data_IF_647725728138
#
_entry.id   IF_647725728138
#
_cell.length_a   1.000
_cell.length_b   1.000
_cell.length_c   1.000
_cell.angle_alpha   90.00
_cell.angle_beta   90.00
_cell.angle_gamma   90.00
#
_symmetry.space_group_name_H-M   'P 1'
#
loop_
_entity.id
_entity.type
_entity.pdbx_description
1 polymer ?
#
# COMPACT_ATOMS: atom_id res chain seq x y z
N UNK A 1 -25.12 -23.03 7.62
CA UNK A 1 -25.33 -21.83 7.35
C UNK A 1 -24.65 -21.39 5.83
N UNK A 2 -24.97 -22.22 4.63
CA UNK A 2 -23.90 -22.29 3.28
C UNK A 2 -23.25 -20.63 3.00
N UNK A 3 -22.28 -21.12 2.50
CA UNK A 3 -21.21 -20.53 1.51
C UNK A 3 -22.06 -20.14 0.34
N UNK A 4 -21.69 -18.65 -0.04
CA UNK A 4 -22.27 -18.14 -0.94
C UNK A 4 -21.01 -17.89 -2.52
N UNK A 5 -20.08 -18.82 -2.83
CA UNK A 5 -19.49 -18.47 -3.89
C UNK A 5 -20.12 -18.27 -5.33
N UNK A 6 -20.18 -16.43 -5.72
CA UNK A 6 -20.73 -16.07 -6.51
C UNK A 6 -19.60 -16.93 -7.86
N UNK A 7 -19.75 -17.98 -8.76
CA UNK A 7 -19.43 -18.76 -9.64
C UNK A 7 -19.76 -17.85 -11.01
N UNK A 8 -19.97 -16.50 -11.25
CA UNK A 8 -20.47 -16.16 -12.61
C UNK A 8 -18.98 -15.54 -13.43
N UNK A 9 -18.94 -15.61 -14.35
CA UNK A 9 -17.93 -15.75 -15.42
C UNK A 9 -18.14 -14.03 -15.67
N UNK A 10 -19.17 -13.31 -16.08
CA UNK A 10 -19.29 -12.00 -16.30
C UNK A 10 -20.24 -10.98 -15.52
N UNK A 11 -20.49 -10.17 -16.10
CA UNK A 11 -21.06 -8.94 -14.73
C UNK A 11 -22.70 -8.42 -15.85
N UNK A 12 -23.17 -7.93 -15.10
CA UNK A 12 -24.86 -7.18 -14.86
C UNK A 12 -24.29 -5.01 -14.46
N UNK A 13 -24.65 -4.64 -15.40
CA UNK A 13 -24.10 -3.66 -15.48
C UNK A 13 -25.22 -1.97 -14.97
N UNK A 14 -25.15 -0.98 -14.30
CA UNK A 14 -25.96 -0.06 -14.22
C UNK A 14 -25.57 0.72 -14.34
N UNK A 15 -25.94 2.07 -15.57
CA UNK A 15 -25.42 3.31 -14.92
C UNK A 15 -26.59 4.30 -14.26
N UNK A 16 -26.26 4.90 -13.03
CA UNK A 16 -27.37 5.50 -12.27
C UNK A 16 -27.20 6.61 -12.21
N UNK A 17 -27.70 7.56 -11.57
CA UNK A 17 -27.33 9.02 -10.55
C UNK A 17 -27.98 9.17 -9.04
N UNK A 18 -27.30 9.42 -8.53
CA UNK A 18 -27.39 9.46 -6.85
C UNK A 18 -29.27 9.80 -6.50
N UNK A 19 -30.22 9.56 -6.05
CA UNK A 19 -31.49 9.92 -5.87
C UNK A 19 -32.54 9.56 -6.25
N UNK A 20 -31.80 8.58 -8.10
CA UNK A 20 -33.11 8.48 -8.42
C UNK A 20 -34.00 7.30 -8.22
N UNK A 21 -35.62 7.21 -8.48
CA UNK A 21 -36.08 6.01 -7.85
C UNK A 21 -36.21 4.89 -8.28
N UNK A 22 -35.99 5.22 -9.76
CA UNK A 22 -35.63 4.29 -11.05
C UNK A 22 -34.68 3.60 -11.04
N UNK A 23 -33.87 3.98 -10.81
CA UNK A 23 -32.47 3.43 -10.43
C UNK A 23 -32.36 1.93 -8.94
N UNK A 24 -32.85 3.23 -7.93
CA UNK A 24 -32.92 1.97 -6.54
C UNK A 24 -34.01 1.02 -7.14
N UNK A 25 -35.05 1.05 -7.43
CA UNK A 25 -35.80 0.02 -8.33
C UNK A 25 -35.37 -0.87 -9.33
N UNK A 26 -34.73 -0.49 -9.78
CA UNK A 26 -33.84 -1.27 -10.46
C UNK A 26 -32.53 -2.33 -9.81
N UNK A 27 -31.72 -1.53 -8.95
CA UNK A 27 -30.92 -2.64 -8.22
C UNK A 27 -31.67 -3.25 -7.61
N UNK A 28 -32.70 -3.01 -7.02
CA UNK A 28 -33.48 -4.13 -5.51
C UNK A 28 -33.81 -5.53 -6.72
N UNK A 29 -34.41 -5.38 -7.78
CA UNK A 29 -35.04 -6.06 -9.00
C UNK A 29 -33.33 -7.37 -9.00
N UNK A 30 -32.52 -7.09 -9.85
CA UNK A 30 -31.02 -7.26 -10.12
C UNK A 30 -30.38 -8.06 -8.88
N UNK A 31 -30.90 -7.34 -7.48
CA UNK A 31 -30.08 -8.18 -6.47
C UNK A 31 -30.68 -9.32 -5.70
N UNK A 32 -31.89 -9.61 -6.66
CA UNK A 32 -32.35 -11.34 -6.21
C UNK A 32 -32.11 -12.12 -7.40
N UNK A 33 -31.38 -11.56 -8.14
CA UNK A 33 -30.67 -12.57 -9.03
C UNK A 33 -29.74 -13.49 -8.96
N UNK A 34 -29.06 -13.30 -7.75
CA UNK A 34 -27.92 -14.03 -7.41
C UNK A 34 -26.56 -13.95 -8.52
N UNK A 35 -26.16 -12.98 -9.07
CA UNK A 35 -25.31 -12.50 -10.01
C UNK A 35 -24.43 -11.19 -9.63
N UNK A 36 -23.31 -11.20 -10.00
CA UNK A 36 -22.61 -9.95 -9.76
C UNK A 36 -23.25 -8.68 -10.53
N UNK A 37 -23.74 -7.59 -10.03
CA UNK A 37 -24.08 -6.45 -10.54
C UNK A 37 -23.14 -5.42 -9.83
N UNK A 38 -22.89 -4.63 -11.13
CA UNK A 38 -21.83 -3.08 -11.14
C UNK A 38 -23.21 -2.30 -11.28
N UNK A 39 -22.76 -1.00 -10.57
CA UNK A 39 -23.06 -0.21 -10.11
C UNK A 39 -22.61 1.14 -10.72
N UNK A 40 -22.81 1.93 -11.63
CA UNK A 40 -21.81 3.22 -11.80
C UNK A 40 -22.67 4.63 -11.87
N UNK A 41 -22.43 5.29 -10.96
CA UNK A 41 -22.72 6.58 -11.21
C UNK A 41 -22.36 7.45 -11.86
N UNK A 42 -22.97 7.84 -13.04
CA UNK A 42 -22.69 8.53 -14.31
C UNK A 42 -23.11 10.04 -13.59
N UNK A 43 -23.56 10.52 -12.68
CA UNK A 43 -23.66 11.86 -11.80
C UNK A 43 -22.24 12.59 -11.38
N UNK A 44 -21.45 11.03 -10.94
CA UNK A 44 -19.99 11.39 -10.53
C UNK A 44 -18.97 11.66 -11.78
N UNK A 45 -18.96 10.63 -13.07
CA UNK A 45 -18.44 10.39 -14.04
C UNK A 45 -19.35 10.41 -15.43
N UNK A 46 -19.16 11.96 -15.68
CA UNK A 46 -20.09 13.01 -16.61
C UNK A 46 -19.08 12.07 -18.27
N UNK A 47 -17.89 12.12 -18.50
CA UNK A 47 -17.31 11.09 -19.49
C UNK A 47 -18.37 9.78 -20.03
N UNK A 48 -18.74 9.00 -18.97
CA UNK A 48 -19.46 7.95 -19.08
C UNK A 48 -20.96 8.09 -19.25
N UNK A 49 -21.38 9.32 -18.98
CA UNK A 49 -22.77 10.04 -19.46
C UNK A 49 -22.71 10.02 -20.96
N UNK A 50 -21.63 10.36 -21.94
CA UNK A 50 -21.55 10.88 -23.05
C UNK A 50 -21.29 9.37 -23.70
N UNK A 51 -20.68 8.55 -22.92
CA UNK A 51 -20.68 7.33 -23.87
C UNK A 51 -21.52 6.79 -23.85
N UNK A 52 -22.59 6.16 -22.69
CA UNK A 52 -23.76 5.53 -22.41
C UNK A 52 -24.40 6.20 -23.17
N UNK A 53 -24.66 7.58 -24.02
CA UNK A 53 -25.87 7.75 -24.48
C UNK A 53 -25.09 7.45 -26.28
N UNK A 54 -24.07 7.70 -26.66
CA UNK A 54 -23.63 6.70 -27.74
C UNK A 54 -24.17 5.53 -27.89
N UNK A 55 -23.92 4.68 -26.94
CA UNK A 55 -24.39 3.18 -26.58
C UNK A 55 -25.51 2.93 -26.90
N UNK A 56 -26.07 3.00 -26.23
CA UNK A 56 -27.87 3.33 -25.79
C UNK A 56 -28.81 3.93 -27.02
N UNK A 57 -28.44 5.40 -27.32
CA UNK A 57 -29.23 6.30 -28.12
C UNK A 57 -29.96 7.29 -26.95
N UNK A 58 -29.79 6.67 -25.47
CA UNK A 58 -30.59 7.36 -24.73
C UNK A 58 -29.54 7.99 -23.35
N UNK A 59 -30.56 9.50 -22.88
CA UNK A 59 -29.60 10.35 -21.91
C UNK A 59 -30.61 9.91 -20.46
N UNK A 60 -31.05 9.17 -20.67
CA UNK A 60 -32.03 9.03 -19.34
C UNK A 60 -31.63 7.56 -18.22
N UNK A 61 -31.49 7.60 -17.46
CA UNK A 61 -31.23 6.52 -16.13
C UNK A 61 -32.01 5.84 -15.50
N UNK A 62 -32.40 4.72 -15.35
CA UNK A 62 -30.72 3.74 -15.54
C UNK A 62 -30.68 2.92 -17.06
N UNK A 63 -29.45 2.99 -16.77
CA UNK A 63 -29.42 2.03 -18.12
C UNK A 63 -28.75 0.87 -18.03
N UNK A 64 -29.05 -0.22 -18.52
CA UNK A 64 -29.06 -1.49 -17.63
C UNK A 64 -28.09 -2.16 -18.81
N UNK A 65 -27.56 -3.35 -18.58
CA UNK A 65 -26.66 -4.28 -19.68
C UNK A 65 -26.20 -5.68 -18.65
N UNK A 66 -26.76 -6.49 -19.71
CA UNK A 66 -25.99 -8.10 -19.08
C UNK A 66 -24.82 -8.39 -19.95
N UNK A 67 -23.92 -8.58 -19.47
CA UNK A 67 -22.68 -8.01 -20.44
C UNK A 67 -22.40 -7.49 -21.43
N UNK A 68 -22.53 -7.37 -22.46
CA UNK A 68 -22.85 -6.26 -23.64
C UNK A 68 -24.04 -5.89 -24.29
N UNK A 69 -25.14 -6.65 -23.67
CA UNK A 69 -26.05 -6.83 -24.23
C UNK A 69 -26.94 -5.60 -23.50
N UNK A 70 -27.61 -4.60 -24.08
CA UNK A 70 -28.17 -3.67 -23.59
C UNK A 70 -29.80 -3.65 -23.71
N UNK A 71 -30.39 -3.50 -21.94
CA UNK A 71 -31.79 -4.29 -21.65
C UNK A 71 -32.33 -2.86 -21.54
N UNK A 72 -32.15 -1.55 -21.20
CA UNK A 72 -32.72 -0.59 -21.45
C UNK A 72 -33.16 -0.02 -20.22
N UNK A 73 -34.06 0.65 -19.60
CA UNK A 73 -33.99 1.45 -17.94
C UNK A 73 -34.72 0.54 -17.21
N UNK A 74 -35.36 0.92 -16.03
CA UNK A 74 -35.90 -0.05 -15.26
C UNK A 74 -37.29 -0.45 -16.09
N UNK A 75 -38.12 0.24 -16.68
CA UNK A 75 -39.61 -0.32 -17.02
C UNK A 75 -39.70 -1.36 -18.27
N UNK A 76 -37.94 -1.56 -18.95
CA UNK A 76 -37.65 -2.22 -19.62
C UNK A 76 -37.13 -3.54 -19.15
N UNK A 77 -36.50 -3.39 -17.80
CA UNK A 77 -36.12 -4.21 -17.33
C UNK A 77 -37.15 -4.99 -16.51
N UNK A 78 -38.69 -4.41 -15.96
CA UNK A 78 -39.57 -4.90 -15.52
C UNK A 78 -40.93 -5.36 -16.67
N UNK A 79 -40.39 -5.18 -17.80
CA UNK A 79 -41.47 -5.81 -18.96
C UNK A 79 -40.52 -7.45 -19.67
N UNK A 80 -39.33 -7.35 -18.86
CA UNK A 80 -38.71 -8.98 -19.39
C UNK A 80 -39.83 -9.89 -19.21
N UNK A 81 -39.89 -10.98 -19.81
CA UNK A 81 -40.23 -12.15 -19.88
C UNK A 81 -39.49 -13.27 -18.98
N UNK A 82 -39.64 -13.93 -18.31
CA UNK A 82 -39.11 -14.48 -17.18
C UNK A 82 -37.98 -15.49 -18.41
N UNK A 83 -38.23 -16.32 -19.07
CA UNK A 83 -37.68 -16.63 -19.89
C UNK A 83 -36.46 -16.05 -20.70
N UNK A 84 -36.61 -14.54 -20.50
CA UNK A 84 -35.95 -14.01 -21.44
C UNK A 84 -34.55 -13.63 -20.35
N UNK A 85 -35.57 -13.16 -19.39
CA UNK A 85 -34.19 -12.66 -18.17
C UNK A 85 -33.22 -14.00 -17.17
N UNK A 86 -33.71 -15.03 -17.27
CA UNK A 86 -33.32 -16.12 -17.24
C UNK A 86 -31.93 -16.86 -18.43
N UNK A 87 -32.53 -16.42 -19.63
CA UNK A 87 -31.27 -16.21 -20.46
C UNK A 87 -30.46 -15.20 -20.61
N UNK A 88 -30.43 -13.84 -20.19
CA UNK A 88 -29.78 -12.96 -19.68
C UNK A 88 -28.82 -13.71 -18.22
N UNK A 89 -29.59 -14.18 -17.31
CA UNK A 89 -28.83 -14.35 -16.02
C UNK A 89 -27.70 -15.60 -16.47
N UNK A 90 -28.25 -16.15 -17.38
CA UNK A 90 -27.42 -17.35 -17.74
C UNK A 90 -26.37 -17.52 -18.36
N UNK A 91 -26.36 -16.30 -19.63
CA UNK A 91 -25.20 -15.26 -20.22
C UNK A 91 -24.27 -15.12 -19.23
N UNK A 92 -24.88 -14.23 -18.00
CA UNK A 92 -23.95 -13.61 -17.35
C UNK A 92 -23.18 -14.98 -16.97
N UNK A 93 -23.49 -16.04 -16.41
CA UNK A 93 -23.13 -17.06 -15.63
C UNK A 93 -22.10 -17.54 -16.33
N UNK A 94 -22.06 -17.80 -17.56
CA UNK A 94 -21.43 -19.01 -18.37
C UNK A 94 -20.44 -18.56 -19.38
N UNK A 95 -20.87 -17.00 -19.58
CA UNK A 95 -20.08 -16.63 -20.62
C UNK A 95 -18.77 -15.57 -19.71
N UNK A 96 -17.81 -15.76 -20.24
CA UNK A 96 -16.64 -14.62 -19.98
C UNK A 96 -17.17 -13.45 -20.02
N UNK A 97 -16.49 -11.84 -19.73
CA UNK A 97 -17.29 -10.30 -20.11
C UNK A 97 -16.49 -10.51 -21.24
N UNK A 98 -17.34 -9.58 -22.61
CA UNK A 98 -16.95 -9.38 -23.43
C UNK A 98 -16.05 -8.42 -23.51
N UNK A 99 -15.12 -7.78 -24.77
CA UNK A 99 -14.31 -7.05 -24.81
C UNK A 99 -14.96 -5.67 -25.06
N UNK A 100 -16.76 -5.68 -25.70
CA UNK A 100 -17.66 -4.35 -26.20
C UNK A 100 -18.12 -4.29 -25.24
N UNK A 101 -17.89 -5.15 -23.90
CA UNK A 101 -18.72 -4.40 -22.41
C UNK A 101 -18.05 -2.97 -22.30
N UNK A 102 -19.96 -3.21 -21.56
CA UNK A 102 -20.32 -1.60 -21.37
C UNK A 102 -18.71 -0.82 -20.35
N UNK A 103 -18.61 0.15 -20.20
CA UNK A 103 -17.43 1.08 -20.29
C UNK A 103 -17.66 1.31 -18.56
N UNK A 104 -16.62 1.22 -17.34
CA UNK A 104 -16.94 1.21 -16.19
C UNK A 104 -16.07 2.34 -15.92
N UNK A 105 -16.67 3.35 -14.96
CA UNK A 105 -15.67 4.72 -14.81
C UNK A 105 -14.12 4.52 -15.15
N UNK A 106 -13.59 3.60 -15.58
CA UNK A 106 -11.74 3.37 -15.64
C UNK A 106 -11.11 2.49 -17.06
N UNK A 107 -12.52 2.60 -17.86
CA UNK A 107 -12.18 1.43 -19.08
C UNK A 107 -11.81 2.60 -20.13
N UNK A 108 -11.00 3.78 -20.21
CA UNK A 108 -10.76 4.35 -20.56
C UNK A 108 -9.29 4.15 -20.99
N UNK A 109 -8.64 3.07 -21.69
CA UNK A 109 -7.56 2.89 -22.57
C UNK A 109 -7.33 4.19 -23.77
N UNK A 110 -6.44 4.90 -23.42
CA UNK A 110 -5.76 5.26 -24.62
C UNK A 110 -4.35 4.42 -24.90
N UNK A 111 -5.10 3.52 -25.69
CA UNK A 111 -3.37 3.31 -26.68
C UNK A 111 -2.48 4.60 -26.77
N UNK A 112 -1.55 4.52 -25.81
CA UNK A 112 -0.02 4.95 -26.49
C UNK A 112 0.75 4.96 -24.82
N UNK A 113 1.70 3.78 -24.90
CA UNK A 113 2.66 3.96 -24.19
C UNK A 113 2.83 4.42 -22.57
N UNK A 114 1.82 3.59 -21.41
CA UNK A 114 1.75 4.09 -19.56
C UNK A 114 1.00 3.41 -18.96
N UNK A 115 0.85 2.31 -18.79
CA UNK A 115 -0.31 1.79 -18.29
C UNK A 115 -0.34 0.07 -17.42
N UNK A 116 0.73 0.03 -16.79
CA UNK A 116 0.62 -1.17 -16.08
C UNK A 116 1.36 -0.54 -14.45
N UNK A 117 2.01 0.19 -14.59
CA UNK A 117 2.75 1.13 -13.58
C UNK A 117 1.79 1.95 -12.24
N UNK A 118 0.49 2.12 -12.97
CA UNK A 118 -0.57 2.42 -11.42
C UNK A 118 -0.84 1.51 -11.00
N UNK A 119 -1.34 0.08 -11.58
CA UNK A 119 -1.41 -1.00 -11.48
C UNK A 119 -0.83 -1.88 -9.85
N UNK A 120 0.80 -1.36 -10.01
CA UNK A 120 1.07 -1.61 -8.77
C UNK A 120 1.05 -1.00 -7.27
N UNK A 121 1.51 0.84 -7.42
CA UNK A 121 0.77 1.35 -6.81
C UNK A 121 -0.71 1.36 -5.75
N UNK A 122 -1.31 0.80 -7.20
CA UNK A 122 -3.18 1.11 -6.38
C UNK A 122 -3.11 -0.25 -5.63
N UNK A 123 -2.36 -1.48 -5.84
CA UNK A 123 -2.52 -3.09 -5.20
C UNK A 123 -1.73 -2.64 -3.85
N UNK A 124 -0.65 -2.07 -3.99
CA UNK A 124 0.10 -2.13 -2.74
C UNK A 124 -0.42 -1.01 -1.63
N UNK A 125 -1.11 0.00 -1.77
CA UNK A 125 -1.70 0.51 -1.19
C UNK A 125 -3.26 0.07 -0.57
N UNK A 126 -3.96 -0.47 -1.25
CA UNK A 126 -5.03 -1.49 -1.33
C UNK A 126 -4.18 -2.59 0.08
N UNK A 127 -3.41 -3.05 -0.39
CA UNK A 127 -3.25 -4.12 0.48
C UNK A 127 -2.78 -3.05 2.06
N UNK A 128 -2.19 -2.09 2.17
CA UNK A 128 -1.66 -1.49 2.67
C UNK A 128 -3.01 -1.21 3.76
N UNK A 129 -3.94 -0.27 3.11
CA UNK A 129 -5.07 -0.07 3.75
C UNK A 129 -5.72 -1.57 4.53
N UNK A 130 -5.56 -2.78 3.90
CA UNK A 130 -6.52 -3.75 4.26
C UNK A 130 -5.66 -3.91 5.60
N UNK A 131 -4.57 -4.31 5.56
CA UNK A 131 -4.35 -5.17 6.50
C UNK A 131 -3.83 -3.86 8.02
N UNK A 132 -3.99 -2.40 7.88
CA UNK A 132 -3.68 -1.36 8.50
C UNK A 132 -5.46 -1.75 9.42
N UNK A 133 -6.68 -1.45 8.71
CA UNK A 133 -7.74 -1.50 9.39
C UNK A 133 -7.91 -2.94 9.68
N UNK A 134 -7.67 -4.07 9.60
CA UNK A 134 -7.41 -5.11 10.60
C UNK A 134 -6.90 -5.30 11.90
N UNK A 135 -5.10 -4.23 11.82
CA UNK A 135 -4.45 -4.09 12.44
C UNK A 135 -5.06 -3.17 13.57
N UNK A 136 -5.80 -2.66 13.38
CA UNK A 136 -7.10 -1.12 14.39
C UNK A 136 -7.56 -2.12 14.65
N UNK A 137 -8.67 -3.06 13.93
CA UNK A 137 -9.98 -3.83 14.51
C UNK A 137 -9.38 -4.64 15.61
N UNK A 138 -8.13 -5.39 15.65
CA UNK A 138 -7.51 -6.32 16.54
C UNK A 138 -6.58 -5.36 17.28
N UNK A 139 -6.48 -4.05 17.71
CA UNK A 139 -5.61 -3.35 18.86
C UNK A 139 -6.39 -3.29 20.02
N UNK A 140 -5.54 -3.44 21.08
CA UNK A 140 -6.08 -3.42 22.70
C UNK A 140 -7.10 -1.60 22.73
N UNK A 141 -7.60 -1.67 23.64
CA UNK A 141 -8.27 -0.30 23.96
C UNK A 141 -6.99 0.84 24.71
N UNK A 142 -5.80 -0.13 24.72
CA UNK A 142 -4.81 0.68 25.61
C UNK A 142 -3.66 0.63 24.46
N UNK A 143 -3.87 0.68 23.28
CA UNK A 143 -3.20 0.33 21.99
C UNK A 143 -1.80 -0.07 22.28
N UNK A 144 -1.49 -0.96 23.38
CA UNK A 144 -0.55 -1.74 23.28
C UNK A 144 -0.27 -2.84 22.73
N UNK A 145 -1.41 -3.33 22.64
CA UNK A 145 -0.77 -5.33 22.39
C UNK A 145 -1.84 -5.06 21.26
N UNK A 146 -1.69 -6.37 20.29
CA UNK A 146 -2.39 -6.62 19.04
C UNK A 146 -3.05 -7.99 18.92
N UNK A 147 -4.31 -8.38 18.92
CA UNK A 147 -5.01 -10.04 18.99
C UNK A 147 -4.42 -10.36 17.20
N UNK A 148 -3.30 -10.40 17.56
CA UNK A 148 -3.08 -11.53 15.96
C UNK A 148 -3.57 -12.75 15.93
N UNK A 149 -3.84 -13.45 16.72
CA UNK A 149 -4.42 -14.43 16.70
C UNK A 149 -6.18 -14.42 16.34
N UNK A 150 -7.32 -13.18 16.59
CA UNK A 150 -8.03 -12.91 16.12
C UNK A 150 -8.47 -12.13 14.74
N UNK A 151 -7.11 -11.32 14.41
CA UNK A 151 -6.70 -11.10 12.83
C UNK A 151 -6.52 -11.83 12.20
N UNK A 152 -6.05 -13.45 12.49
CA UNK A 152 -5.65 -13.96 11.29
C UNK A 152 -6.84 -15.33 11.13
N UNK A 153 -8.04 -14.94 12.02
CA UNK A 153 -9.28 -15.10 11.53
C UNK A 153 -10.40 -15.00 11.00
N UNK A 154 -10.14 -13.83 11.24
CA UNK A 154 -10.78 -12.42 10.15
C UNK A 154 -11.29 -12.97 8.70
N UNK A 155 -11.92 -12.58 8.15
CA UNK A 155 -12.06 -13.14 6.37
C UNK A 155 -12.06 -12.63 5.92
N UNK A 156 -11.65 -10.54 6.09
CA UNK A 156 -11.10 -9.84 5.53
C UNK A 156 -9.30 -10.44 6.00
N UNK A 157 -8.83 -10.84 6.32
CA UNK A 157 -7.40 -11.27 6.10
C UNK A 157 -7.29 -12.33 4.90
N UNK A 158 -8.20 -13.39 4.88
CA UNK A 158 -8.19 -14.32 3.41
C UNK A 158 -8.44 -13.14 2.10
N UNK A 159 -9.21 -12.58 2.22
CA UNK A 159 -9.20 -11.18 1.05
C UNK A 159 -7.78 -10.64 0.78
N UNK A 160 -7.25 -10.43 1.98
CA UNK A 160 -5.80 -9.85 1.93
C UNK A 160 -4.35 -10.65 1.34
N UNK A 161 -4.83 -12.02 1.86
CA UNK A 161 -4.20 -13.58 1.24
C UNK A 161 -4.34 -13.17 -0.29
N UNK A 162 -5.57 -13.21 -0.98
CA UNK A 162 -5.93 -13.21 -2.18
C UNK A 162 -5.26 -11.84 -2.98
N UNK A 163 -5.33 -11.13 -2.75
CA UNK A 163 -4.68 -9.82 -3.07
C UNK A 163 -3.58 -9.89 -3.08
N UNK A 164 -2.60 -10.19 -2.46
CA UNK A 164 -1.32 -10.22 -2.48
C UNK A 164 -0.51 -11.68 -2.82
N UNK A 165 -1.73 -12.35 -3.56
CA UNK A 165 -0.96 -13.44 -4.59
C UNK A 165 -0.92 -12.59 -6.26
N UNK A 166 -1.44 -11.22 -6.15
CA UNK A 166 -1.65 -10.55 -7.50
C UNK A 166 -0.55 -10.18 -7.54
N UNK A 167 0.81 -9.57 -6.94
CA UNK A 167 1.70 -9.50 -6.42
C UNK A 167 2.66 -10.50 -7.58
N UNK A 168 2.61 -11.29 -8.02
CA UNK A 168 3.40 -12.54 -8.44
C UNK A 168 3.21 -11.60 -9.96
N UNK A 169 2.18 -11.16 -10.64
CA UNK A 169 1.92 -10.84 -11.78
C UNK A 169 2.69 -9.31 -12.06
N UNK A 170 2.96 -8.37 -11.43
CA UNK A 170 3.31 -7.38 -11.11
C UNK A 170 4.67 -7.14 -12.37
N UNK A 171 4.26 -5.73 -13.65
CA UNK A 171 5.32 -5.53 -14.03
C UNK A 171 6.71 -4.58 -13.09
N UNK A 172 7.67 -4.96 -12.53
CA UNK A 172 8.52 -3.63 -11.74
C UNK A 172 9.18 -2.48 -12.52
N UNK A 173 10.04 -3.36 -13.71
CA UNK A 173 10.83 -2.60 -14.15
C UNK A 173 10.89 -1.32 -14.93
N UNK A 174 9.31 -1.27 -15.46
CA UNK A 174 8.91 -0.08 -15.72
C UNK A 174 8.44 0.91 -15.05
N UNK A 175 8.45 0.83 -13.49
CA UNK A 175 8.07 1.81 -12.19
C UNK A 175 9.37 2.81 -11.78
N UNK A 176 8.93 3.76 -12.16
CA UNK A 176 9.55 5.15 -12.29
C UNK A 176 9.97 4.96 -10.68
N UNK A 177 11.02 5.79 -10.07
CA UNK A 177 11.90 5.79 -8.59
C UNK A 177 10.74 6.00 -7.60
N UNK A 178 9.48 7.31 -7.83
CA UNK A 178 8.36 6.98 -6.87
C UNK A 178 7.53 6.01 -6.72
N UNK A 179 7.14 5.69 -7.88
CA UNK A 179 6.18 4.37 -7.63
C UNK A 179 6.87 3.43 -7.08
N UNK A 180 8.46 2.69 -7.67
CA UNK A 180 8.96 2.19 -6.85
C UNK A 180 8.83 1.82 -4.76
N UNK A 181 9.62 3.23 -4.79
CA UNK A 181 9.19 3.77 -3.14
C UNK A 181 8.06 3.80 -2.75
N UNK A 182 6.71 3.88 -3.14
CA UNK A 182 5.26 4.20 -2.52
C UNK A 182 5.61 2.61 -2.90
N UNK A 183 5.43 1.84 -3.50
CA UNK A 183 5.43 0.65 -3.89
C UNK A 183 5.89 -0.51 -2.46
N UNK A 184 7.04 -0.56 -2.55
CA UNK A 184 7.92 -1.25 -2.08
C UNK A 184 8.25 -0.82 -0.44
N UNK A 185 7.77 0.26 -0.22
CA UNK A 185 7.48 0.88 1.44
C UNK A 185 6.06 0.28 2.17
N UNK A 186 5.31 0.57 1.05
CA UNK A 186 3.77 -0.15 1.57
C UNK A 186 3.84 -1.74 1.41
N UNK A 187 4.52 -2.55 0.39
CA UNK A 187 4.73 -3.85 0.47
C UNK A 187 5.29 -4.17 2.04
N UNK A 188 6.74 -3.68 1.95
CA UNK A 188 7.26 -3.73 3.31
C UNK A 188 6.47 -3.76 4.90
N UNK A 189 6.16 -2.86 4.94
CA UNK A 189 4.48 -2.09 6.57
C UNK A 189 3.92 -3.95 6.05
N UNK A 190 3.31 -3.72 5.26
CA UNK A 190 2.33 -4.77 5.30
C UNK A 190 2.92 -6.58 5.34
N UNK A 191 4.19 -6.48 4.67
CA UNK A 191 4.92 -7.72 5.21
C UNK A 191 5.26 -8.04 6.22
N UNK A 192 5.76 -6.94 7.09
CA UNK A 192 5.74 -7.13 8.50
C UNK A 192 4.63 -7.86 9.21
N UNK A 193 3.96 -6.91 8.90
CA UNK A 193 2.60 -7.22 9.85
C UNK A 193 1.74 -8.76 9.20
N UNK A 194 2.16 -9.03 8.25
CA UNK A 194 1.89 -10.43 7.67
C UNK A 194 2.65 -11.76 8.08
N UNK A 195 3.72 -11.04 8.23
CA UNK A 195 4.41 -12.25 9.18
C UNK A 195 4.41 -12.24 10.47
N UNK A 196 3.95 -11.84 11.37
CA UNK A 196 3.60 -11.77 12.58
C UNK A 196 2.25 -12.34 12.67
N UNK A 197 1.02 -12.13 11.66
CA UNK A 197 0.07 -13.11 11.55
C UNK A 197 0.23 -14.51 11.61
N UNK A 198 0.84 -14.65 10.39
CA UNK A 198 1.18 -15.95 10.16
C UNK A 198 2.63 -17.08 11.43
N UNK A 199 3.40 -16.14 11.80
CA UNK A 199 4.18 -16.72 12.80
C UNK A 199 4.52 -15.92 14.11
N UNK A 200 3.65 -15.06 14.75
CA UNK A 200 4.47 -14.56 15.47
C UNK A 200 4.96 -13.49 15.77
N UNK A 201 5.41 -12.28 16.66
CA UNK A 201 6.00 -11.30 16.27
C UNK A 201 7.65 -12.19 16.90
N UNK A 202 8.79 -11.45 16.46
CA UNK A 202 10.35 -11.97 17.16
C UNK A 202 10.29 -11.76 18.15
N UNK A 203 10.82 -12.64 19.16
CA UNK A 203 10.83 -12.60 20.73
C UNK A 203 12.30 -12.47 21.00
N UNK A 204 13.04 -12.86 20.16
CA UNK A 204 14.70 -12.37 20.46
C UNK A 204 15.37 -12.55 19.22
N UNK A 205 17.37 -11.89 19.40
CA UNK A 205 17.62 -11.46 17.80
C UNK A 205 17.52 -12.38 17.04
N UNK A 206 17.63 -13.58 17.17
CA UNK A 206 18.07 -14.66 16.48
C UNK A 206 16.59 -14.94 15.53
N UNK A 207 15.60 -15.26 16.38
CA UNK A 207 14.12 -14.62 15.50
C UNK A 207 13.73 -13.66 14.56
N UNK A 208 14.36 -12.46 15.25
CA UNK A 208 14.64 -11.01 14.42
C UNK A 208 15.19 -11.57 13.05
N UNK A 209 16.36 -11.80 13.27
CA UNK A 209 17.40 -12.25 12.07
C UNK A 209 16.71 -13.17 11.15
N UNK A 210 16.04 -14.11 11.55
CA UNK A 210 14.91 -15.40 10.63
C UNK A 210 14.24 -14.23 10.00
N UNK A 211 13.09 -14.02 10.96
CA UNK A 211 12.11 -13.32 10.48
C UNK A 211 12.31 -12.04 9.28
N UNK A 212 13.38 -11.20 9.57
CA UNK A 212 13.82 -9.96 8.33
C UNK A 212 14.44 -11.19 6.81
N UNK A 213 15.06 -12.24 6.95
CA UNK A 213 16.34 -12.93 6.25
C UNK A 213 14.98 -13.61 5.11
N UNK A 214 13.70 -14.13 5.94
CA UNK A 214 12.64 -15.60 5.49
C UNK A 214 11.68 -15.00 5.08
N UNK A 215 10.83 -14.11 5.84
CA UNK A 215 9.65 -13.51 5.47
C UNK A 215 9.67 -13.13 3.61
N UNK A 216 8.90 -13.44 2.83
CA UNK A 216 9.18 -13.10 1.85
C UNK A 216 7.49 -12.57 0.74
N UNK A 217 7.73 -12.02 0.18
CA UNK A 217 6.66 -12.43 -1.09
C UNK A 217 7.33 -12.69 -2.24
N UNK A 218 6.20 -13.37 -3.24
CA UNK A 218 6.93 -13.41 -4.46
C UNK A 218 6.16 -12.15 -5.39
N UNK A 219 7.00 -11.86 -6.33
CA UNK A 219 6.62 -9.76 -6.73
C UNK A 219 7.12 -9.96 -7.97
N UNK A 220 6.09 -10.24 -9.07
CA UNK A 220 6.74 -9.80 -10.25
C UNK A 220 7.49 -11.28 -10.91
N UNK A 221 7.30 -12.45 -10.40
CA UNK A 221 8.19 -13.76 -10.61
C UNK A 221 9.01 -14.12 -9.85
N UNK A 222 9.46 -12.93 -8.86
CA UNK A 222 10.98 -13.39 -7.75
C UNK A 222 10.71 -12.98 -6.65
N UNK A 223 11.30 -13.47 -6.16
CA UNK A 223 11.13 -13.68 -3.84
C UNK A 223 11.53 -12.58 -3.86
N UNK A 224 10.92 -11.63 -3.22
CA UNK A 224 12.11 -10.66 -2.03
C UNK A 224 11.54 -10.55 -0.28
N UNK A 225 12.80 -10.93 0.03
CA UNK A 225 12.49 -10.72 1.18
C UNK A 225 12.53 -9.36 2.02
N UNK A 226 11.98 -9.44 3.96
CA UNK A 226 11.94 -8.06 3.44
C UNK A 226 13.56 -7.18 3.88
N UNK A 227 14.76 -8.07 3.89
CA UNK A 227 15.77 -7.44 3.84
C UNK A 227 16.60 -7.14 2.90
N UNK A 228 15.32 -8.16 1.39
CA UNK A 228 15.91 -7.64 0.27
C UNK A 228 15.20 -6.49 -0.30
N UNK A 229 14.44 -6.22 -0.05
CA UNK A 229 13.39 -4.83 -0.15
C UNK A 229 13.69 -3.53 0.66
N UNK A 230 14.23 -3.39 1.58
CA UNK A 230 14.35 -2.60 2.20
C UNK A 230 16.21 -2.64 1.96
N UNK A 231 17.42 -3.33 1.92
CA UNK A 231 18.34 -3.32 1.73
C UNK A 231 18.99 -3.38 0.19
N UNK A 232 18.30 -4.26 -0.57
CA UNK A 232 18.20 -4.63 -1.94
C UNK A 232 17.75 -3.84 -2.92
N UNK A 233 16.53 -3.76 -2.39
CA UNK A 233 15.67 -2.73 -3.37
C UNK A 233 16.01 -0.36 -2.73
N UNK A 234 15.73 -0.50 -1.60
CA UNK A 234 15.05 0.80 -1.30
C UNK A 234 16.43 1.54 -0.85
N UNK A 235 17.73 0.45 -0.69
CA UNK A 235 18.64 1.52 -0.24
C UNK A 235 19.65 1.12 -1.10
N UNK A 236 19.65 0.49 -2.52
CA UNK A 236 20.49 0.71 -3.77
C UNK A 236 21.70 -0.40 -3.82
N UNK A 237 20.82 -1.60 -3.41
CA UNK A 237 22.12 -3.02 -3.02
C UNK A 237 23.12 -2.71 -2.13
N UNK A 238 22.76 -1.82 -1.23
CA UNK A 238 23.87 -1.71 0.18
C UNK A 238 23.86 -3.12 1.02
N UNK A 239 24.52 -2.61 1.92
CA UNK A 239 25.00 -4.08 2.93
C UNK A 239 24.02 -3.54 4.24
N UNK A 240 23.34 -4.47 4.64
CA UNK A 240 22.31 -4.36 5.72
C UNK A 240 23.42 -4.44 6.87
N UNK A 241 22.46 -3.83 8.26
CA UNK A 241 23.39 -4.16 9.06
C UNK A 241 23.07 -6.07 9.86
N UNK A 242 24.68 -5.97 9.89
CA UNK A 242 24.77 -7.40 10.44
C UNK A 242 25.35 -8.61 9.08
N UNK A 243 24.75 -8.19 8.30
CA UNK A 243 24.98 -8.97 7.52
C UNK A 243 26.28 -8.73 6.99
N UNK A 244 26.72 -10.03 6.38
CA UNK A 244 28.19 -9.99 5.53
C UNK A 244 28.24 -9.80 3.92
N UNK A 245 27.78 -9.73 2.86
CA UNK A 245 27.32 -9.12 2.05
C UNK A 245 25.81 -8.55 1.52
N UNK A 246 25.97 -8.06 0.14
CA UNK A 246 24.89 -7.19 -0.38
C UNK A 246 23.74 -8.35 -0.69
N UNK A 247 22.72 -7.93 -0.82
CA UNK A 247 21.08 -8.61 -0.93
C UNK A 247 21.58 -9.15 -2.61
N UNK A 248 21.94 -8.54 -2.99
CA UNK A 248 21.46 -9.19 -5.08
C UNK A 248 22.99 -9.13 -5.41
N UNK A 249 23.40 -10.42 -5.83
CA UNK A 249 24.43 -10.58 -6.86
C UNK A 249 24.35 -9.36 -8.01
N UNK A 250 25.71 -9.80 -9.61
CA UNK A 250 25.68 -8.77 -10.28
C UNK A 250 24.67 -9.98 -11.41
N UNK A 251 24.69 -10.80 -10.92
CA UNK A 251 23.69 -11.26 -11.79
C UNK A 251 22.31 -12.18 -11.65
N UNK A 252 21.66 -11.11 -10.50
CA UNK A 252 20.29 -11.16 -10.24
C UNK A 252 19.34 -10.47 -10.16
N UNK A 253 18.58 -11.07 -10.73
CA UNK A 253 17.44 -10.17 -11.93
C UNK A 253 16.42 -8.84 -10.92
N UNK A 254 17.09 -9.42 -9.49
CA UNK A 254 16.27 -8.16 -8.65
C UNK A 254 16.83 -7.05 -8.57
N UNK A 255 18.87 -7.37 -8.96
CA UNK A 255 18.38 -6.17 -8.67
C UNK A 255 18.59 -4.89 -9.85
N UNK A 256 17.93 -5.03 -11.17
CA UNK A 256 17.53 -4.26 -12.11
C UNK A 256 16.35 -3.47 -11.80
N UNK A 257 15.52 -3.73 -10.49
CA UNK A 257 14.31 -3.67 -9.41
C UNK A 257 15.09 -2.18 -8.52
N UNK A 258 15.96 -2.30 -8.13
CA UNK A 258 16.71 -1.72 -7.07
C UNK A 258 16.64 -0.26 -7.47
N UNK A 259 16.34 0.71 -6.53
CA UNK A 259 17.25 2.29 -6.91
C UNK A 259 18.54 2.55 -7.19
N UNK A 260 18.90 3.18 -8.12
CA UNK A 260 19.94 3.61 -8.54
C UNK A 260 21.05 4.22 -7.26
N UNK A 261 20.11 4.99 -6.40
CA UNK A 261 20.83 5.31 -4.63
C UNK A 261 20.27 5.40 -3.42
N UNK A 262 20.90 5.39 -2.67
CA UNK A 262 19.98 4.52 -1.53
C UNK A 262 18.99 6.16 -0.92
N UNK A 263 18.01 5.39 -1.09
CA UNK A 263 16.92 6.39 -0.29
C UNK A 263 16.78 6.67 1.18
N UNK A 264 17.94 7.51 2.21
CA UNK A 264 17.84 7.51 3.07
C UNK A 264 16.49 7.72 4.18
N UNK A 265 15.31 8.31 4.13
CA UNK A 265 14.14 8.84 4.24
C UNK A 265 13.38 7.32 4.94
N UNK A 266 14.02 6.46 4.23
CA UNK A 266 12.71 5.33 3.93
C UNK A 266 13.16 4.77 5.50
N UNK A 267 14.28 4.99 6.43
CA UNK A 267 14.59 4.42 7.77
C UNK A 267 13.64 5.03 9.06
N UNK A 268 12.53 6.29 8.26
CA UNK A 268 11.82 6.42 9.13
C UNK A 268 10.52 6.41 8.84
N UNK A 269 10.03 5.43 7.41
CA UNK A 269 8.82 5.13 7.12
C UNK A 269 8.51 3.76 6.92
N UNK A 270 9.85 3.25 7.23
CA UNK A 270 10.03 1.36 7.20
C UNK A 270 9.51 0.87 8.68
N UNK A 271 8.70 0.66 9.26
CA UNK A 271 8.32 0.44 10.58
C UNK A 271 6.61 -0.08 10.93
N UNK A 272 6.42 -0.86 11.36
CA UNK A 272 4.90 -1.63 11.69
C UNK A 272 5.12 -2.57 12.47
N UNK A 273 5.82 -2.49 13.28
CA UNK A 273 5.87 -3.49 14.29
C UNK A 273 5.42 -3.14 16.32
N UNK A 274 5.05 -2.22 16.39
CA UNK A 274 4.72 -1.88 17.44
C UNK A 274 5.55 -0.97 18.60
N UNK A 275 5.32 0.50 19.34
CA UNK A 275 5.85 1.44 20.08
C UNK A 275 6.14 2.32 18.89
N UNK A 276 5.95 3.45 18.12
CA UNK A 276 6.72 4.10 16.99
C UNK A 276 6.05 4.67 15.77
N UNK A 277 5.04 3.70 15.49
CA UNK A 277 4.55 3.73 14.27
C UNK A 277 4.51 5.31 13.44
N UNK A 278 5.09 5.16 11.92
CA UNK A 278 5.52 6.33 11.61
C UNK A 278 3.62 7.09 11.10
N UNK A 279 4.15 8.28 11.68
CA UNK A 279 2.51 9.20 11.59
C UNK A 279 2.28 9.17 10.49
N UNK A 280 2.92 8.59 8.81
CA UNK A 280 2.77 8.53 7.54
C UNK A 280 2.22 6.77 7.75
N UNK A 281 0.97 6.52 7.34
CA UNK A 281 0.03 4.99 7.40
C UNK A 281 0.74 4.51 6.07
N UNK A 282 0.40 4.91 4.93
CA UNK A 282 0.43 4.78 3.54
C UNK A 282 1.06 5.90 2.57
N UNK A 283 1.54 5.01 1.75
CA UNK A 283 2.48 6.14 0.79
C UNK A 283 1.90 6.04 -0.32
N UNK A 284 2.25 7.28 -1.31
CA UNK A 284 1.45 7.07 -2.73
C UNK A 284 2.79 7.80 -3.90
N UNK A 285 2.39 7.62 -4.97
CA UNK A 285 3.76 7.94 -5.57
C UNK A 285 3.77 9.50 -5.95
N UNK A 286 2.77 10.32 -6.08
CA UNK A 286 2.77 11.30 -6.19
C UNK A 286 3.17 12.53 -5.11
N UNK A 287 2.60 11.94 -3.47
CA UNK A 287 3.17 12.87 -2.43
C UNK A 287 4.39 11.65 -1.59
N UNK A 288 5.01 10.85 -2.34
CA UNK A 288 6.49 9.90 -1.42
C UNK A 288 6.84 10.74 -0.74
N UNK A 289 7.65 11.49 -1.50
CA UNK A 289 9.14 12.75 -0.98
C UNK A 289 8.01 13.60 -0.11
N UNK A 290 7.18 13.93 -0.31
CA UNK A 290 6.76 15.05 0.98
C UNK A 290 6.05 13.76 2.06
N UNK A 291 5.91 12.63 2.06
CA UNK A 291 5.60 12.15 3.01
C UNK A 291 6.68 11.28 3.88
N UNK A 292 7.58 10.74 3.05
CA UNK A 292 9.34 11.07 3.64
C UNK A 292 9.27 12.02 3.91
N UNK A 293 9.75 12.78 4.05
CA UNK A 293 10.27 14.09 4.82
C UNK A 293 9.58 14.69 5.93
N UNK A 294 7.75 14.30 6.10
CA UNK A 294 6.73 14.31 7.09
C UNK A 294 7.40 13.82 8.20
N UNK A 295 7.52 12.12 7.67
CA UNK A 295 7.65 11.10 8.39
C UNK A 295 9.57 11.40 9.22
N UNK A 296 10.57 11.74 8.55
CA UNK A 296 11.93 12.02 9.60
C UNK A 296 11.54 13.32 10.22
N UNK A 297 11.22 14.55 9.56
CA UNK A 297 10.45 15.50 10.46
C UNK A 297 10.33 15.24 11.98
N UNK A 298 9.42 14.42 11.37
CA UNK A 298 8.25 13.82 13.27
C UNK A 298 8.77 12.70 14.26
N UNK A 299 10.33 12.34 13.19
CA UNK A 299 10.73 11.27 14.28
C UNK A 299 12.22 12.12 14.94
N UNK A 300 12.79 13.21 14.11
CA UNK A 300 13.70 14.20 14.41
C UNK A 300 13.51 14.90 15.65
N UNK A 301 12.07 15.55 15.66
CA UNK A 301 11.41 16.52 16.69
C UNK A 301 11.21 15.85 18.25
N UNK A 302 10.76 14.19 17.97
CA UNK A 302 10.98 13.48 18.88
C UNK A 302 12.10 13.34 19.90
N UNK A 303 12.40 13.24 20.99
CA UNK A 303 13.35 12.83 22.06
C UNK A 303 14.00 11.62 21.72
N UNK A 304 13.15 10.44 21.49
CA UNK A 304 13.58 9.01 20.63
C UNK A 304 14.36 9.08 19.47
N UNK A 305 14.18 10.20 18.78
CA UNK A 305 15.10 10.27 17.95
C UNK A 305 16.76 11.27 17.74
N UNK A 306 16.28 12.50 18.32
CA UNK A 306 17.13 13.30 18.30
C UNK A 306 17.25 14.68 19.51
N UNK A 307 17.82 14.53 20.37
CA UNK A 307 18.21 15.34 21.61
C UNK A 307 18.93 16.32 21.23
N UNK A 308 19.29 17.32 21.56
CA UNK A 308 20.28 18.61 21.18
C UNK A 308 20.69 18.97 22.57
N UNK A 309 21.67 19.18 23.30
CA UNK A 309 22.11 19.69 24.48
C UNK A 309 23.30 21.02 24.31
N UNK A 310 22.56 21.67 24.14
CA UNK A 310 23.49 23.39 23.77
C UNK A 310 24.57 23.60 24.67
N UNK A 311 24.22 23.37 26.03
CA UNK A 311 25.16 23.62 27.52
C UNK A 311 26.49 22.82 27.04
N UNK A 312 26.26 21.40 26.82
CA UNK A 312 27.43 20.41 26.41
C UNK A 312 27.72 20.32 25.40
N UNK A 313 27.05 20.58 24.18
CA UNK A 313 27.51 21.19 22.61
C UNK A 313 27.45 19.64 22.26
N UNK A 314 26.27 18.92 22.81
CA UNK A 314 26.32 17.60 22.56
C UNK A 314 24.92 17.12 21.62
N UNK A 315 25.13 16.44 20.12
CA UNK A 315 24.21 15.80 19.97
C UNK A 315 23.65 14.07 20.40
N UNK A 316 22.34 14.03 20.61
CA UNK A 316 22.39 12.42 20.88
C UNK A 316 20.98 12.02 19.50
N UNK A 317 21.75 11.19 19.39
CA UNK A 317 20.56 10.69 17.79
C UNK A 317 20.13 9.42 18.10
N UNK A 318 19.10 8.58 17.50
CA UNK A 318 18.92 7.36 17.53
C UNK A 318 19.76 6.51 16.97
N UNK A 319 19.72 4.92 17.07
CA UNK A 319 21.21 4.05 16.78
C UNK A 319 20.58 3.72 15.28
N UNK A 320 19.72 4.17 14.72
CA UNK A 320 19.14 4.16 12.92
C UNK A 320 20.73 5.07 12.48
N UNK A 321 20.96 6.04 13.09
CA UNK A 321 22.05 6.73 12.40
C UNK A 321 23.41 6.37 12.48
N UNK A 322 23.42 5.18 13.81
CA UNK A 322 24.45 4.97 14.11
C UNK A 322 24.99 3.58 12.52
N UNK A 323 23.74 2.83 12.79
CA UNK A 323 23.99 1.85 11.75
C UNK A 323 23.66 1.59 10.38
N UNK A 324 23.22 3.14 10.45
CA UNK A 324 23.28 3.02 8.73
C UNK A 324 23.86 4.52 8.66
N UNK A 325 24.91 4.69 9.50
CA UNK A 325 25.75 6.35 9.08
C UNK A 325 26.05 6.31 7.91
N UNK A 326 27.01 5.21 6.73
CA UNK A 326 26.69 5.71 5.52
C UNK A 326 25.47 5.85 4.65
N UNK A 327 24.05 6.27 4.92
CA UNK A 327 23.00 6.42 4.15
C UNK A 327 22.87 7.71 4.48
N UNK A 328 23.83 8.35 5.61
CA UNK A 328 23.46 9.58 6.38
C UNK A 328 24.77 10.49 6.08
N UNK A 329 25.40 9.73 4.90
CA UNK A 329 26.93 10.59 4.61
C UNK A 329 28.14 10.42 5.25
N UNK A 330 27.87 9.27 6.56
CA UNK A 330 29.27 8.56 6.73
C UNK A 330 29.92 8.83 7.87
N UNK A 331 30.05 10.36 7.97
CA UNK A 331 30.83 11.13 9.25
C UNK A 331 30.04 11.69 9.48
N UNK A 332 30.07 11.94 11.20
CA UNK A 332 29.51 12.94 12.10
C UNK A 332 29.23 14.35 11.63
N UNK A 333 29.75 14.81 10.87
CA UNK A 333 29.90 16.13 10.38
C UNK A 333 28.85 16.23 9.33
N UNK A 334 28.68 15.07 8.16
CA UNK A 334 27.72 14.88 7.64
C UNK A 334 26.37 14.60 7.70
N UNK A 335 26.39 13.47 8.88
CA UNK A 335 25.29 13.50 9.88
C UNK A 335 24.62 14.69 10.17
N UNK A 336 25.21 15.55 11.03
CA UNK A 336 24.72 16.47 11.40
C UNK A 336 24.31 17.63 10.83
N UNK A 337 24.73 17.80 9.25
CA UNK A 337 24.36 18.53 8.42
C UNK A 337 22.80 18.13 8.26
N UNK A 338 23.52 16.40 7.93
CA UNK A 338 21.86 15.88 7.03
C UNK A 338 20.72 16.05 7.76
N UNK A 339 20.76 15.80 9.38
CA UNK A 339 19.66 15.96 10.07
C UNK A 339 19.08 17.11 10.30
N UNK A 340 20.03 18.54 10.37
CA UNK A 340 19.66 19.74 10.39
C UNK A 340 19.11 19.97 8.86
N UNK A 341 19.18 19.62 8.01
CA UNK A 341 18.62 19.75 6.55
C UNK A 341 16.96 18.54 6.37
N UNK A 342 17.15 18.16 7.19
CA UNK A 342 15.88 17.10 7.62
C UNK A 342 14.37 17.36 8.68
N UNK A 343 14.73 18.68 9.33
CA UNK A 343 14.24 18.96 10.59
C UNK A 343 13.54 19.98 10.85
N UNK A 344 12.20 19.66 10.73
CA UNK A 344 11.01 20.91 10.74
C UNK A 344 11.62 22.50 11.65
N UNK A 345 10.96 23.00 11.39
CA UNK A 345 11.39 24.91 11.58
C UNK A 345 11.30 24.99 12.87
N UNK A 346 11.58 24.23 13.94
CA UNK A 346 11.47 24.23 15.69
C UNK A 346 12.58 24.82 16.05
N UNK A 347 12.54 24.79 17.69
CA UNK A 347 13.48 25.75 18.42
C UNK A 347 14.84 24.65 18.57
N UNK A 348 14.68 23.43 18.45
CA UNK A 348 15.47 22.00 18.12
C UNK A 348 16.71 22.22 17.16
N UNK A 349 16.05 22.97 15.84
CA UNK A 349 16.93 23.27 15.09
C UNK A 349 17.97 24.06 15.21
N UNK A 350 16.95 25.28 15.41
CA UNK A 350 17.77 27.23 16.14
C UNK A 350 19.38 26.24 16.77
N UNK A 351 18.89 25.24 17.54
CA UNK A 351 19.93 25.07 18.70
C UNK A 351 20.59 24.28 17.83
N UNK A 352 20.27 23.22 17.15
CA UNK A 352 21.63 22.63 16.55
C UNK A 352 22.24 23.58 15.42
N UNK A 353 21.60 24.23 14.71
CA UNK A 353 22.10 25.30 14.15
C UNK A 353 23.12 25.82 15.20
N UNK A 354 23.08 26.81 15.71
CA UNK A 354 23.77 27.45 16.43
C UNK A 354 25.20 26.97 17.03
N UNK A 355 25.04 25.15 17.82
CA UNK A 355 25.91 24.83 18.30
C UNK A 355 26.95 24.14 17.43
N UNK A 356 26.45 23.93 15.80
CA UNK A 356 26.78 23.44 14.89
C UNK A 356 28.17 25.10 14.40
N UNK A 357 27.27 25.91 14.57
CA UNK A 357 28.18 27.30 13.80
C UNK A 357 29.62 27.49 14.67
N UNK A 358 29.28 27.24 16.73
CA UNK A 358 29.80 27.27 17.38
C UNK A 358 31.24 26.37 17.35
N UNK A 359 31.55 25.96 16.43
CA UNK A 359 32.39 24.63 16.25
C UNK A 359 32.40 23.24 16.13
N UNK A 360 33.19 22.16 16.75
CA UNK A 360 33.39 21.28 17.15
C UNK A 360 31.73 20.29 18.21
N UNK A 361 31.28 19.49 17.32
CA UNK A 361 29.60 18.34 18.18
C UNK A 361 30.36 17.75 18.51
N UNK A 362 29.93 17.08 20.06
CA UNK A 362 30.15 15.85 19.90
C UNK A 362 28.92 15.04 19.44
N UNK A 363 28.98 13.98 18.45
CA UNK A 363 27.84 12.85 18.78
C UNK A 363 27.64 11.96 19.27
N UNK A 364 26.40 11.27 19.72
CA UNK A 364 26.43 10.81 20.96
C UNK A 364 24.98 10.05 20.61
N UNK A 365 25.27 8.21 20.60
CA UNK A 365 23.74 7.83 20.34
C UNK A 365 22.77 7.38 21.63
N UNK A 366 21.72 7.62 21.52
CA UNK A 366 20.69 7.12 22.70
C UNK A 366 20.74 5.39 22.71
N UNK A 367 20.96 5.02 23.70
CA UNK A 367 20.28 3.63 24.14
C UNK A 367 18.93 2.66 23.73
N UNK A 368 19.02 2.20 23.15
CA UNK A 368 18.28 0.81 22.20
C UNK A 368 17.80 0.31 22.91
N UNK A 369 16.80 -0.37 22.78
CA UNK A 369 15.96 -1.52 23.46
C UNK A 369 15.55 -2.10 22.11
N UNK A 370 15.94 -3.30 22.10
CA UNK A 370 15.59 -4.34 21.08
C UNK A 370 14.92 -5.45 21.76
N UNK A 371 13.73 -5.33 22.54
CA UNK A 371 12.87 -5.94 22.71
C UNK A 371 11.85 -5.55 21.58
N UNK A 372 10.69 -6.32 21.09
CA UNK A 372 9.39 -6.34 20.76
C UNK A 372 8.28 -6.37 21.64
N UNK A 373 7.19 -4.96 21.68
CA UNK A 373 6.02 -5.25 21.99
C UNK A 373 5.44 -6.53 22.27
N UNK A 374 6.32 -7.51 22.50
CA UNK A 374 5.11 -8.56 22.99
C UNK A 374 5.37 -8.84 24.55
N UNK A 375 4.66 -7.91 25.57
CA UNK A 375 4.26 -8.60 26.46
C UNK A 375 3.07 -9.35 26.70
N UNK A 376 3.62 -10.13 27.58
CA UNK A 376 3.09 -11.69 27.41
C UNK A 376 1.47 -11.60 27.50
#
# INVERSE_FOLDING_TARGET
>A
MGEFESSALGRVTVYSIQGCPHCVQAKATLGRLEIPVCDVDVGKHPELRARVKELTGRSTVPQIFFNNVHVGGNDDLQKLAPEELRRLVSLVKEQPLPADAPPLPEENRSEDTAGEADGAAELSLLLREMILKLFSEHLSADGKSVDYKGMSLNPAFERYCELAIQLQRLELLSLSREEKLAFFINIYNALVIHGYLRMGPPTNMWQRYRFFNYVSYLIGGEVFTLQDIENGVLRGNRKGVAQLRRPFSKTDPRLRVALPDAEPLIHFALNCGAKGCPPIKTYTPQDIDSQLRTAAEAFLENDDGCVVDSGKREVRLSQIFKWYKADFGGTDEKLLKWVLEHMSDSPKKTSLKDILSAGKTKVCFLPYDWSSNSSH
#
